data_IF_323050550934
#
_entry.id   IF_323050550934
#
_cell.length_a   1.000
_cell.length_b   1.000
_cell.length_c   1.000
_cell.angle_alpha   90.00
_cell.angle_beta   90.00
_cell.angle_gamma   90.00
#
_symmetry.space_group_name_H-M   'P 1'
#
loop_
_entity.id
_entity.type
_entity.pdbx_description
1 polymer ?
#
# COMPACT_ATOMS: atom_id res chain seq x y z
N UNK A 1 82.12 -21.88 -10.81
CA UNK A 1 82.11 -22.82 -10.27
C UNK A 1 80.78 -21.95 -8.73
N UNK A 2 80.08 -23.47 -8.66
CA UNK A 2 79.03 -22.99 -7.67
C UNK A 2 77.74 -22.13 -7.94
N UNK A 3 76.81 -22.59 -7.56
CA UNK A 3 74.74 -22.40 -7.01
C UNK A 3 75.28 -21.87 -6.09
N UNK A 4 74.27 -21.20 -5.45
CA UNK A 4 73.08 -21.38 -4.26
C UNK A 4 71.97 -20.18 -4.45
N UNK A 5 70.68 -20.91 -4.15
CA UNK A 5 69.80 -20.54 -4.07
C UNK A 5 69.13 -20.13 -2.64
N UNK A 6 67.76 -20.10 -2.53
CA UNK A 6 66.97 -18.79 -2.16
C UNK A 6 66.77 -18.33 -0.50
N UNK A 7 66.21 -17.41 -0.12
CA UNK A 7 65.05 -17.50 1.34
C UNK A 7 63.83 -16.67 1.16
N UNK A 8 62.74 -17.18 1.58
CA UNK A 8 61.68 -16.90 1.86
C UNK A 8 61.86 -16.20 3.43
N UNK A 9 60.86 -15.27 3.62
CA UNK A 9 60.53 -14.66 4.71
C UNK A 9 58.88 -15.02 5.11
N UNK A 10 58.62 -15.61 6.41
CA UNK A 10 57.31 -16.07 7.06
C UNK A 10 57.10 -14.95 8.44
N UNK A 11 56.09 -14.58 8.73
CA UNK A 11 55.76 -13.71 9.61
C UNK A 11 54.81 -14.79 10.81
N UNK A 12 55.26 -14.91 12.34
CA UNK A 12 54.53 -16.03 13.31
C UNK A 12 53.24 -15.33 14.10
N UNK A 13 52.88 -16.33 15.35
CA UNK A 13 51.05 -15.93 15.90
C UNK A 13 51.33 -15.59 16.30
N UNK A 14 49.85 -15.14 17.33
CA UNK A 14 49.22 -15.27 18.27
C UNK A 14 49.71 -14.91 19.64
N UNK A 15 48.98 -13.90 20.69
CA UNK A 15 49.22 -14.35 21.93
C UNK A 15 47.23 -13.91 22.04
N UNK A 16 46.66 -14.56 23.15
CA UNK A 16 45.70 -14.70 23.76
C UNK A 16 45.54 -13.92 24.63
N UNK A 17 44.25 -12.64 25.02
CA UNK A 17 44.02 -12.36 26.21
C UNK A 17 42.24 -12.44 26.14
N UNK A 18 41.97 -13.19 27.66
CA UNK A 18 40.46 -13.73 27.99
C UNK A 18 39.75 -12.36 28.22
N UNK A 19 38.90 -12.29 27.78
CA UNK A 19 37.59 -11.05 27.91
C UNK A 19 36.24 -12.17 28.27
N UNK A 20 36.11 -12.48 29.76
CA UNK A 20 34.77 -12.31 30.15
C UNK A 20 33.43 -12.22 29.41
N UNK A 21 32.63 -12.70 28.42
CA UNK A 21 31.23 -12.30 28.12
C UNK A 21 30.85 -12.18 28.69
N UNK A 22 30.16 -11.70 29.33
CA UNK A 22 28.72 -11.36 29.89
C UNK A 22 27.88 -10.76 28.98
N UNK A 23 26.77 -11.53 28.36
CA UNK A 23 25.41 -11.85 27.30
C UNK A 23 24.48 -11.10 28.16
N UNK A 24 24.06 -9.85 27.44
CA UNK A 24 23.06 -8.91 27.42
C UNK A 24 22.86 -9.16 25.79
N UNK A 25 21.62 -9.32 25.18
CA UNK A 25 21.17 -9.30 23.88
C UNK A 25 20.54 -7.70 23.89
N UNK A 26 21.64 -7.25 23.44
CA UNK A 26 21.35 -6.15 22.62
C UNK A 26 20.45 -6.66 20.96
N UNK A 27 19.27 -6.40 20.91
CA UNK A 27 19.00 -6.76 19.73
C UNK A 27 19.47 -5.34 18.81
N UNK A 28 20.61 -4.99 18.24
CA UNK A 28 20.50 -4.33 17.14
C UNK A 28 19.70 -4.85 15.77
N UNK A 29 18.64 -4.18 15.76
CA UNK A 29 17.73 -4.19 14.37
C UNK A 29 18.71 -3.43 13.40
N UNK A 30 19.40 -4.03 12.76
CA UNK A 30 19.98 -3.42 11.61
C UNK A 30 19.02 -3.04 10.02
N UNK A 31 19.42 -1.62 9.96
CA UNK A 31 18.51 -1.16 8.87
C UNK A 31 18.97 -1.54 7.86
N UNK A 32 18.38 -2.14 7.05
CA UNK A 32 18.41 -2.64 5.38
C UNK A 32 17.95 -1.58 4.31
N UNK A 33 18.59 -1.25 4.21
CA UNK A 33 18.72 -0.12 2.49
C UNK A 33 18.56 -1.59 1.61
N UNK A 34 17.86 -2.01 1.35
CA UNK A 34 17.49 -3.21 0.10
C UNK A 34 16.77 -2.14 -0.88
N UNK A 35 17.28 -2.79 -2.08
CA UNK A 35 16.42 -2.22 -3.25
C UNK A 35 15.42 -2.90 -3.87
N UNK A 36 14.56 -3.08 -2.82
CA UNK A 36 13.50 -4.43 -2.71
C UNK A 36 12.06 -3.70 -3.18
N UNK A 37 11.22 -4.18 -3.76
CA UNK A 37 10.15 -3.70 -4.61
C UNK A 37 9.38 -4.33 -3.49
N UNK A 38 8.41 -3.03 -2.78
CA UNK A 38 7.08 -3.85 -2.03
C UNK A 38 6.58 -5.11 -2.51
N UNK A 39 6.47 -4.95 -4.04
CA UNK A 39 5.27 -6.48 -4.66
C UNK A 39 6.54 -7.90 -3.76
N UNK A 40 7.50 -8.23 -3.87
CA UNK A 40 8.69 -8.80 -4.05
C UNK A 40 8.85 -9.09 -2.49
N UNK A 41 8.82 -8.41 -1.18
CA UNK A 41 9.21 -8.97 0.00
C UNK A 41 7.62 -8.98 0.68
N UNK A 42 6.65 -8.80 0.52
CA UNK A 42 5.34 -9.00 1.30
C UNK A 42 4.05 -9.26 -0.40
N UNK A 43 4.04 -10.56 0.14
CA UNK A 43 2.87 -10.51 -0.83
C UNK A 43 1.24 -9.89 -0.16
N UNK A 44 1.16 -9.06 -0.87
CA UNK A 44 0.29 -7.89 -0.38
C UNK A 44 -0.98 -8.25 -0.46
N UNK A 45 -1.99 -8.96 0.83
CA UNK A 45 -2.85 -9.60 0.59
C UNK A 45 -4.29 -8.52 0.51
N UNK A 46 -3.87 -7.23 1.69
CA UNK A 46 -4.95 -5.83 1.59
C UNK A 46 -4.09 -4.96 2.00
N UNK A 47 -3.64 -4.03 1.40
CA UNK A 47 -3.68 -2.71 1.42
C UNK A 47 -4.60 -1.93 1.96
N UNK A 48 -4.42 -1.51 3.62
CA UNK A 48 -5.67 -0.92 4.41
C UNK A 48 -5.72 0.88 4.22
N UNK A 49 -4.42 1.39 3.81
CA UNK A 49 -4.32 2.99 4.18
C UNK A 49 -3.54 3.27 3.24
N UNK A 50 -3.31 4.51 2.32
CA UNK A 50 -2.21 4.90 1.92
C UNK A 50 -2.45 6.61 1.56
N UNK A 51 -1.13 7.04 2.52
CA UNK A 51 -1.11 8.63 2.08
C UNK A 51 -0.30 9.18 1.16
N UNK A 52 -0.12 10.32 0.71
CA UNK A 52 0.87 10.90 -0.11
C UNK A 52 2.18 12.03 1.33
N UNK A 53 3.15 11.51 1.08
CA UNK A 53 3.83 12.48 1.73
C UNK A 53 4.68 13.54 1.17
N UNK A 54 4.89 14.65 1.87
CA UNK A 54 5.05 15.92 0.98
C UNK A 54 6.70 15.52 0.46
N UNK A 55 7.54 14.93 0.77
CA UNK A 55 8.85 14.17 -0.21
C UNK A 55 8.21 13.87 -1.54
N UNK A 56 6.71 13.44 -1.72
CA UNK A 56 6.42 12.79 -2.82
C UNK A 56 6.46 10.92 -3.12
N UNK A 57 6.47 10.20 -2.02
CA UNK A 57 6.64 9.10 -1.62
C UNK A 57 5.09 8.63 -0.62
N UNK A 58 4.82 7.55 -0.95
CA UNK A 58 3.79 6.63 0.13
C UNK A 58 3.71 6.29 1.01
N UNK A 59 2.89 6.76 1.88
CA UNK A 59 2.85 5.45 3.47
C UNK A 59 2.08 5.11 2.98
N UNK A 60 2.12 3.32 3.07
CA UNK A 60 1.24 2.55 2.66
C UNK A 60 0.85 1.54 4.30
N UNK A 61 0.11 1.46 4.45
CA UNK A 61 -0.64 0.20 5.21
C UNK A 61 -0.47 -1.31 4.90
N UNK A 62 0.12 -2.10 4.79
CA UNK A 62 -0.37 -3.36 4.50
C UNK A 62 -0.67 -4.47 6.09
N UNK A 63 -1.64 -4.64 5.74
CA UNK A 63 -2.80 -5.63 7.18
C UNK A 63 -1.86 -6.75 7.04
N UNK A 64 -1.49 -7.34 5.56
CA UNK A 64 -1.00 -8.61 5.93
C UNK A 64 -1.97 -9.67 5.51
N UNK A 65 -2.11 -10.77 6.07
CA UNK A 65 -3.26 -12.25 5.42
C UNK A 65 -4.31 -12.03 5.96
N UNK A 66 -4.35 -11.73 7.85
CA UNK A 66 -5.37 -11.98 8.39
C UNK A 66 -5.26 -11.28 10.16
N UNK A 67 -6.37 -11.20 10.46
CA UNK A 67 -6.68 -10.81 11.74
C UNK A 67 -6.19 -11.84 13.03
N UNK A 68 -5.76 -13.19 12.18
CA UNK A 68 -5.36 -14.21 13.49
C UNK A 68 -3.49 -14.53 13.73
N UNK A 69 -3.00 -13.53 12.35
CA UNK A 69 -1.40 -14.06 12.39
C UNK A 69 -0.62 -12.82 12.07
N UNK A 70 0.14 -12.32 13.22
CA UNK A 70 1.07 -11.19 13.28
C UNK A 70 1.92 -10.91 11.67
N UNK A 71 1.78 -10.45 10.98
CA UNK A 71 2.30 -10.08 9.40
C UNK A 71 1.47 -8.65 9.23
N UNK A 72 2.04 -8.22 7.90
CA UNK A 72 1.79 -6.81 7.10
C UNK A 72 3.01 -5.91 7.61
N UNK A 73 2.69 -4.83 7.45
CA UNK A 73 3.76 -3.55 7.57
C UNK A 73 3.49 -2.41 7.23
N UNK A 74 4.29 -1.28 7.74
CA UNK A 74 4.19 -0.08 7.48
C UNK A 74 5.12 0.03 6.24
N UNK A 75 4.57 0.67 5.47
CA UNK A 75 6.43 1.46 4.74
C UNK A 75 6.14 2.25 3.70
N UNK A 76 7.03 3.38 3.72
CA UNK A 76 7.29 4.14 2.59
C UNK A 76 7.86 3.48 1.00
N UNK A 77 7.44 3.76 0.58
CA UNK A 77 7.25 3.46 -0.79
C UNK A 77 7.58 4.56 -1.67
N UNK A 78 8.82 4.89 -2.62
CA UNK A 78 9.12 6.01 -3.61
C UNK A 78 8.14 5.77 -4.62
N UNK A 79 7.87 6.78 -5.91
CA UNK A 79 6.51 6.42 -6.91
C UNK A 79 7.44 5.78 -7.73
N UNK A 80 8.34 4.95 -7.48
CA UNK A 80 8.86 3.87 -8.75
C UNK A 80 8.67 2.49 -7.17
N UNK A 81 7.98 2.60 -6.39
CA UNK A 81 7.79 1.27 -5.53
C UNK A 81 8.81 0.95 -5.12
N UNK A 82 9.83 1.26 -4.94
CA UNK A 82 11.37 0.88 -4.02
C UNK A 82 10.81 1.30 -2.59
N UNK A 83 11.10 0.39 -1.99
CA UNK A 83 10.87 0.61 -0.05
C UNK A 83 12.01 1.67 0.15
N UNK A 84 11.59 2.75 0.42
CA UNK A 84 12.37 3.69 1.58
C UNK A 84 12.79 3.66 2.66
N UNK A 85 11.67 3.06 3.05
CA UNK A 85 11.74 2.82 4.68
C UNK A 85 10.41 1.92 4.76
N UNK A 86 10.56 0.79 6.21
CA UNK A 86 9.75 0.19 6.69
C UNK A 86 9.46 -0.52 8.14
N UNK A 87 8.25 -0.37 8.43
CA UNK A 87 8.01 -0.73 10.16
C UNK A 87 7.73 -2.15 9.81
N UNK A 88 7.63 -3.88 10.00
CA UNK A 88 7.39 -4.98 10.02
C UNK A 88 7.27 -5.54 11.23
N UNK A 89 7.90 -4.51 12.38
CA UNK A 89 7.89 -5.70 13.93
C UNK A 89 6.74 -5.74 14.78
N UNK A 90 5.90 -7.37 14.53
CA UNK A 90 4.96 -7.70 15.84
C UNK A 90 3.77 -6.50 15.61
N UNK A 91 3.61 -6.50 13.92
CA UNK A 91 1.79 -5.58 13.97
C UNK A 91 1.07 -7.07 13.11
N UNK A 92 -0.02 -6.69 13.50
CA UNK A 92 -1.04 -7.88 13.12
C UNK A 92 -2.07 -7.00 12.55
N UNK A 93 -2.92 -6.71 11.69
CA UNK A 93 -3.77 -6.63 10.74
C UNK A 93 -3.58 -4.94 10.97
N UNK A 94 -3.00 -5.00 10.86
CA UNK A 94 -2.96 -3.16 10.88
C UNK A 94 -4.07 -2.32 10.27
N UNK A 95 -4.20 -1.51 10.17
CA UNK A 95 -5.39 -0.76 9.45
C UNK A 95 -5.04 0.34 8.97
N UNK A 96 -4.74 1.31 9.41
CA UNK A 96 -4.25 3.06 9.62
C UNK A 96 -2.25 2.57 9.77
N UNK A 97 -2.05 3.97 9.74
CA UNK A 97 -0.87 4.88 9.99
C UNK A 97 -0.68 5.83 9.55
N UNK A 98 -0.49 6.72 10.72
CA UNK A 98 -0.36 8.26 9.92
C UNK A 98 1.17 9.06 10.67
N UNK A 99 1.83 10.02 9.31
CA UNK A 99 3.72 9.83 9.97
C UNK A 99 3.63 11.56 10.27
N UNK A 100 4.47 11.55 11.36
CA UNK A 100 4.40 12.92 11.87
C UNK A 100 5.47 13.23 11.08
N UNK A 101 5.62 15.05 11.34
CA UNK A 101 6.81 15.67 10.78
C UNK A 101 8.18 15.50 11.32
N UNK A 102 8.21 15.02 12.52
CA UNK A 102 9.15 14.33 13.30
C UNK A 102 9.79 12.89 13.03
N UNK A 103 9.30 12.03 12.31
CA UNK A 103 9.18 10.78 11.92
C UNK A 103 8.78 10.15 12.86
N UNK A 104 8.13 10.27 13.55
CA UNK A 104 6.97 9.28 14.51
C UNK A 104 6.13 9.00 13.71
N UNK A 105 5.42 7.88 13.82
CA UNK A 105 4.29 7.07 13.89
C UNK A 105 3.52 7.19 14.53
N UNK A 106 2.06 7.06 14.57
CA UNK A 106 0.83 6.37 15.36
C UNK A 106 0.79 5.50 14.15
N UNK A 107 0.22 4.26 14.60
CA UNK A 107 -0.11 2.95 14.27
C UNK A 107 -1.75 1.97 14.65
N UNK A 108 -2.64 1.84 13.70
CA UNK A 108 -3.31 1.04 14.21
C UNK A 108 -3.18 -0.29 14.31
N UNK A 109 -3.05 -1.08 15.19
CA UNK A 109 -2.34 -2.38 15.18
C UNK A 109 -3.41 -3.48 15.89
N UNK A 110 -4.37 -3.16 14.73
CA UNK A 110 -6.31 -3.23 15.40
C UNK A 110 -6.60 -5.16 15.40
N UNK A 111 -5.25 -6.08 14.71
CA UNK A 111 -5.58 -7.42 15.54
C UNK A 111 -4.73 -7.83 16.91
N UNK A 112 -4.62 -6.64 17.31
CA UNK A 112 -3.28 -6.81 18.96
C UNK A 112 -4.83 -6.18 19.83
N UNK A 113 -5.85 -5.08 18.66
CA UNK A 113 -6.60 -4.28 19.84
C UNK A 113 -5.88 -3.36 20.34
N UNK A 114 -4.59 -2.87 19.56
CA UNK A 114 -4.19 -1.83 20.04
C UNK A 114 -4.04 -0.11 19.38
N UNK A 115 -3.67 1.00 19.92
CA UNK A 115 -2.56 1.70 18.90
C UNK A 115 -1.14 1.81 19.59
N UNK A 116 -0.30 1.89 18.81
CA UNK A 116 1.19 2.28 19.24
C UNK A 116 1.54 3.57 18.72
N UNK A 117 2.55 4.37 19.49
CA UNK A 117 3.29 4.93 18.65
C UNK A 117 4.95 4.86 18.55
N UNK A 118 5.67 5.18 17.61
CA UNK A 118 6.97 4.37 17.32
C UNK A 118 7.54 5.88 16.71
N UNK A 119 8.38 5.98 17.42
CA UNK A 119 9.89 7.00 17.03
C UNK A 119 10.16 6.49 15.73
N UNK A 120 11.15 7.40 15.26
CA UNK A 120 11.59 7.43 13.49
C UNK A 120 12.89 6.16 13.49
N UNK A 121 13.20 5.36 14.64
CA UNK A 121 13.66 4.46 14.71
C UNK A 121 13.19 3.17 14.88
N UNK A 122 11.62 3.57 14.75
CA UNK A 122 10.61 2.48 15.08
C UNK A 122 10.75 1.85 16.76
N UNK A 123 11.11 2.39 17.44
CA UNK A 123 10.85 2.38 18.99
C UNK A 123 9.53 2.70 19.15
N UNK A 124 8.90 1.79 20.17
CA UNK A 124 7.50 2.30 21.09
C UNK A 124 7.72 3.26 21.87
N UNK A 125 7.30 4.33 21.80
CA UNK A 125 7.07 5.58 22.79
C UNK A 125 6.15 5.98 23.48
N UNK A 126 4.55 4.87 22.70
CA UNK A 126 3.53 5.15 23.56
C UNK A 126 2.57 3.88 22.57
N UNK A 127 2.33 3.01 23.95
CA UNK A 127 1.16 1.99 23.46
C UNK A 127 -0.30 1.90 24.65
N UNK A 128 -0.80 1.71 23.82
CA UNK A 128 -2.10 1.35 25.00
C UNK A 128 -2.39 0.56 25.63
N UNK A 129 -1.67 -0.75 25.46
CA UNK A 129 -1.27 -2.00 26.51
C UNK A 129 -1.46 -1.57 27.52
N UNK A 130 -0.32 -0.21 27.85
CA UNK A 130 0.66 -0.13 28.80
C UNK A 130 -0.30 1.01 29.53
N UNK A 131 -1.69 1.44 29.35
CA UNK A 131 -2.50 1.76 29.76
C UNK A 131 -3.74 1.84 30.34
N UNK A 132 -4.55 2.44 30.99
CA UNK A 132 -5.59 2.38 31.36
C UNK A 132 -6.69 3.78 30.99
N UNK A 133 -7.51 3.40 30.26
CA UNK A 133 -8.74 3.95 29.63
C UNK A 133 -9.39 5.06 31.02
N UNK A 134 -9.30 6.34 31.00
CA UNK A 134 -10.18 6.86 32.22
C UNK A 134 -11.61 6.27 32.33
N UNK A 135 -11.98 5.46 31.89
CA UNK A 135 -13.78 4.79 31.19
C UNK A 135 -13.40 3.78 32.00
N UNK A 136 -12.23 3.31 31.75
CA UNK A 136 -12.03 1.75 32.23
C UNK A 136 -11.89 0.62 31.06
N UNK A 137 -12.30 1.21 30.31
CA UNK A 137 -12.60 0.20 29.19
C UNK A 137 -11.24 0.00 28.12
N UNK A 138 -11.36 -1.26 27.55
CA UNK A 138 -10.17 -1.23 26.76
C UNK A 138 -10.19 -1.08 24.84
N UNK A 139 -9.40 -1.30 24.52
CA UNK A 139 -9.74 -1.00 22.89
C UNK A 139 -10.16 -2.24 22.42
N UNK A 140 -11.27 -1.73 20.97
CA UNK A 140 -11.58 -3.20 20.55
C UNK A 140 -11.26 -2.94 19.00
N UNK A 141 -10.84 -3.85 17.99
CA UNK A 141 -11.04 -3.55 16.96
C UNK A 141 -10.41 -2.09 16.74
N UNK A 142 -9.13 -1.31 16.87
CA UNK A 142 -9.47 0.34 16.71
C UNK A 142 -9.04 0.23 15.16
N UNK A 143 -9.83 1.14 14.80
CA UNK A 143 -9.38 1.31 13.24
C UNK A 143 -8.54 1.68 12.35
N UNK A 144 -8.44 2.93 13.23
CA UNK A 144 -8.04 4.41 12.58
C UNK A 144 -7.58 5.15 14.17
N UNK A 145 -6.52 6.12 13.83
CA UNK A 145 -5.95 6.70 14.82
C UNK A 145 -5.31 7.68 14.65
N UNK A 146 -4.78 9.20 15.05
CA UNK A 146 -4.52 10.34 14.40
C UNK A 146 -3.97 10.97 15.86
N UNK A 147 -2.97 11.90 15.27
CA UNK A 147 -2.35 12.47 16.74
C UNK A 147 -2.68 13.93 16.24
N UNK A 148 -3.04 14.53 17.68
CA UNK A 148 -3.81 15.61 16.57
C UNK A 148 -2.95 16.95 17.29
N UNK A 149 -3.06 18.04 16.53
CA UNK A 149 -2.02 19.18 17.32
C UNK A 149 -1.87 19.69 18.68
N UNK A 150 -2.77 18.69 19.28
CA UNK A 150 -2.57 19.91 20.87
C UNK A 150 -1.60 18.46 21.07
N UNK A 151 -1.38 17.37 21.16
CA UNK A 151 -0.54 16.06 21.45
C UNK A 151 -1.54 14.73 22.25
N UNK A 152 -3.22 15.41 21.65
CA UNK A 152 -4.33 14.27 22.05
C UNK A 152 -4.34 13.18 21.04
N UNK A 153 -4.81 12.05 21.25
CA UNK A 153 -5.08 11.19 20.23
C UNK A 153 -6.23 11.03 19.85
N UNK A 154 -6.61 10.66 18.59
CA UNK A 154 -8.55 10.63 18.08
C UNK A 154 -8.30 9.05 17.67
N UNK A 155 -8.93 8.46 18.52
CA UNK A 155 -9.26 6.87 18.25
C UNK A 155 -10.25 6.50 17.54
N UNK A 156 -10.66 5.58 16.66
CA UNK A 156 -11.64 4.95 16.39
C UNK A 156 -11.54 3.21 16.86
N UNK A 157 -12.27 3.17 18.05
CA UNK A 157 -12.79 2.18 18.54
C UNK A 157 -13.68 1.09 18.00
N UNK A 158 -13.88 0.48 16.90
CA UNK A 158 -15.07 0.30 16.13
C UNK A 158 -15.53 -1.07 16.77
N UNK A 159 -15.25 -1.72 17.20
CA UNK A 159 -16.34 -2.60 18.17
C UNK A 159 -16.66 -2.32 19.12
N UNK A 160 -16.20 -1.35 20.06
CA UNK A 160 -16.69 -0.46 20.95
C UNK A 160 -17.88 0.51 20.90
N UNK A 161 -17.94 0.62 19.21
CA UNK A 161 -18.98 1.08 19.03
C UNK A 161 -18.69 3.01 19.23
N UNK A 162 -17.55 3.91 18.96
CA UNK A 162 -17.12 4.91 19.17
C UNK A 162 -15.93 5.72 18.53
N UNK A 163 -16.35 7.07 18.49
CA UNK A 163 -15.13 7.43 18.45
C UNK A 163 -14.54 8.64 19.42
N UNK A 164 -13.08 8.83 19.72
CA UNK A 164 -12.59 8.93 21.12
C UNK A 164 -11.50 9.56 21.04
N UNK A 165 -11.32 10.98 21.69
CA UNK A 165 -10.06 11.62 21.77
C UNK A 165 -9.67 11.62 23.66
N UNK A 166 -8.19 11.10 23.13
CA UNK A 166 -7.70 10.94 25.00
C UNK A 166 -6.33 11.79 24.56
N UNK A 167 -6.10 12.32 25.92
CA UNK A 167 -4.38 12.58 26.06
C UNK A 167 -3.56 11.40 26.69
N UNK A 168 -2.30 11.68 26.52
CA UNK A 168 -1.04 10.56 26.58
C UNK A 168 -1.12 9.88 28.10
N UNK A 169 -1.60 10.33 28.72
CA UNK A 169 -2.25 9.15 29.86
C UNK A 169 -3.59 8.21 29.87
N UNK A 170 -4.53 8.47 28.54
CA UNK A 170 -5.92 7.66 28.30
C UNK A 170 -6.45 8.29 28.82
N UNK A 171 -6.71 9.63 29.39
CA UNK A 171 -7.79 10.62 29.96
C UNK A 171 -8.91 11.19 28.77
N UNK A 172 -9.58 10.33 28.59
CA UNK A 172 -10.81 10.62 27.49
C UNK A 172 -11.21 12.29 27.80
N UNK A 173 -10.86 13.03 26.67
CA UNK A 173 -11.37 14.25 27.20
C UNK A 173 -12.79 14.39 26.20
N UNK A 174 -12.91 13.82 25.36
CA UNK A 174 -13.92 13.99 23.99
C UNK A 174 -14.34 12.60 23.34
N UNK A 175 -15.47 12.45 23.53
CA UNK A 175 -16.13 10.90 23.00
C UNK A 175 -17.51 11.02 22.01
N UNK A 176 -17.87 10.45 20.53
CA UNK A 176 -18.80 10.34 20.47
C UNK A 176 -19.21 8.87 19.59
N UNK A 177 -20.71 8.51 20.21
CA UNK A 177 -20.83 7.00 20.13
C UNK A 177 -20.98 6.55 22.14
N UNK A 178 -21.54 5.59 22.18
CA UNK A 178 -21.70 4.93 23.68
C UNK A 178 -21.04 3.77 23.59
N UNK A 179 -19.78 3.92 24.82
CA UNK A 179 -18.55 2.45 24.54
C UNK A 179 -19.70 1.11 25.05
N UNK A 180 -19.53 0.29 23.39
CA UNK A 180 -20.02 -1.02 23.81
C UNK A 180 -21.41 -1.46 23.68
N UNK A 181 -22.33 -0.15 22.87
CA UNK A 181 -23.37 0.27 22.45
C UNK A 181 -23.52 0.43 21.42
N UNK A 182 -23.77 -0.26 20.25
CA UNK A 182 -24.25 -0.07 19.04
C UNK A 182 -26.05 0.54 18.71
N UNK A 183 -26.17 1.72 18.11
CA UNK A 183 -26.83 2.56 17.54
C UNK A 183 -26.88 3.26 16.31
N UNK A 184 -27.91 3.81 15.95
CA UNK A 184 -27.83 5.11 14.90
C UNK A 184 -28.84 6.12 14.78
N UNK A 185 -29.14 6.56 16.42
CA UNK A 185 -29.52 8.11 16.79
C UNK A 185 -28.54 8.83 17.17
N UNK A 186 -29.42 10.17 17.28
CA UNK A 186 -28.36 11.07 17.30
C UNK A 186 -26.75 11.13 18.49
N UNK A 187 -26.31 10.52 19.13
CA UNK A 187 -25.28 10.17 20.21
C UNK A 187 -24.76 8.39 19.73
N UNK A 188 -24.98 7.34 19.30
CA UNK A 188 -24.59 6.04 18.79
C UNK A 188 -23.85 5.95 17.49
N UNK A 189 -22.85 5.40 17.78
CA UNK A 189 -22.68 5.16 16.21
C UNK A 189 -22.91 2.89 16.21
N UNK A 190 -22.10 3.22 14.80
CA UNK A 190 -22.30 1.40 14.80
C UNK A 190 -21.06 0.86 13.61
N UNK A 191 -20.22 0.54 14.36
CA UNK A 191 -18.63 -0.24 13.60
C UNK A 191 -18.14 1.23 12.93
N UNK A 192 -18.04 2.17 13.24
CA UNK A 192 -17.31 3.58 12.79
C UNK A 192 -15.86 2.82 12.03
N UNK A 193 -15.39 3.35 11.26
CA UNK A 193 -14.05 2.74 10.48
C UNK A 193 -12.64 4.10 10.22
N UNK A 194 -13.40 5.15 9.94
CA UNK A 194 -12.30 6.34 10.28
C UNK A 194 -13.48 7.87 10.76
N UNK A 195 -11.85 8.25 11.89
CA UNK A 195 -12.75 9.51 12.07
C UNK A 195 -11.85 10.51 12.59
N UNK A 196 -12.18 11.76 11.77
CA UNK A 196 -11.09 12.96 11.42
C UNK A 196 -11.57 14.06 11.50
N UNK A 197 -10.10 14.82 12.47
CA UNK A 197 -10.50 16.01 13.31
C UNK A 197 -10.39 16.91 12.27
N UNK A 198 -11.39 17.89 11.71
CA UNK A 198 -11.53 18.83 10.61
C UNK A 198 -11.29 20.15 11.63
N UNK A 199 -10.78 21.31 10.49
CA UNK A 199 -9.96 22.29 10.89
C UNK A 199 -10.99 23.26 12.01
N UNK A 200 -12.28 23.17 11.50
CA UNK A 200 -13.16 23.88 12.22
C UNK A 200 -13.34 23.10 13.42
N UNK A 201 -13.21 22.11 14.14
CA UNK A 201 -12.77 21.51 15.29
C UNK A 201 -14.03 20.35 15.57
N UNK A 202 -14.63 20.41 14.38
CA UNK A 202 -16.08 19.37 14.61
C UNK A 202 -14.91 18.07 13.70
N UNK A 203 -16.17 16.28 14.49
CA UNK A 203 -15.25 15.07 13.94
C UNK A 203 -16.18 14.76 12.85
N UNK A 204 -15.43 14.49 11.66
CA UNK A 204 -16.16 13.82 10.40
C UNK A 204 -15.98 12.06 10.77
N UNK A 205 -17.07 11.08 10.95
CA UNK A 205 -16.68 10.05 10.97
C UNK A 205 -18.28 9.44 10.05
N UNK A 206 -16.79 7.77 9.31
CA UNK A 206 -17.31 7.02 9.03
C UNK A 206 -17.97 6.06 10.03
N UNK A 207 -19.66 5.82 10.07
CA UNK A 207 -20.41 5.15 10.67
C UNK A 207 -20.61 4.09 10.03
N UNK A 208 -20.05 2.84 9.52
CA UNK A 208 -20.06 2.26 8.43
C UNK A 208 -21.02 1.18 8.99
N UNK A 209 -21.17 0.76 9.64
CA UNK A 209 -22.64 -0.69 9.79
C UNK A 209 -23.82 0.47 9.22
N UNK A 210 -23.98 1.21 9.83
CA UNK A 210 -25.08 2.31 9.58
C UNK A 210 -24.87 3.22 8.08
N UNK A 211 -24.21 2.74 6.95
CA UNK A 211 -24.14 3.69 6.18
C UNK A 211 -24.45 4.51 5.82
N UNK A 212 -23.45 5.58 6.66
CA UNK A 212 -23.42 7.09 6.90
C UNK A 212 -22.21 7.42 7.18
N UNK A 213 -21.87 8.67 6.78
CA UNK A 213 -20.70 9.75 6.92
C UNK A 213 -21.92 10.99 7.84
N UNK A 214 -20.74 10.92 9.12
CA UNK A 214 -21.57 12.51 9.89
C UNK A 214 -20.41 13.39 10.14
N UNK A 215 -20.95 14.82 10.24
CA UNK A 215 -20.14 15.46 10.77
C UNK A 215 -20.52 16.26 12.29
N UNK A 216 -19.83 16.04 13.48
CA UNK A 216 -20.12 16.20 14.87
C UNK A 216 -19.48 17.48 15.54
N UNK A 217 -19.88 18.12 16.32
CA UNK A 217 -19.64 19.20 16.49
C UNK A 217 -18.75 18.45 17.61
N UNK A 218 -17.98 19.28 18.58
CA UNK A 218 -17.18 19.44 19.52
C UNK A 218 -18.16 19.36 20.90
N UNK A 219 -19.16 19.64 20.82
CA UNK A 219 -20.38 19.58 21.62
C UNK A 219 -21.16 17.99 21.68
N UNK A 220 -20.99 17.37 20.53
CA UNK A 220 -21.28 16.12 20.48
C UNK A 220 -22.89 15.98 19.40
N UNK A 221 -22.89 16.91 18.92
CA UNK A 221 -24.45 17.23 17.84
C UNK A 221 -23.41 17.11 16.89
N UNK A 222 -25.10 16.14 15.69
CA UNK A 222 -24.65 15.77 14.36
C UNK A 222 -24.82 17.28 13.96
N UNK A 223 -24.13 17.58 12.99
CA UNK A 223 -24.32 19.32 12.47
C UNK A 223 -24.44 18.75 10.48
N UNK A 224 -23.75 17.50 10.22
CA UNK A 224 -24.32 17.48 8.97
C UNK A 224 -24.05 15.46 8.64
N UNK A 225 -24.73 14.96 7.68
CA UNK A 225 -25.10 13.87 7.42
C UNK A 225 -25.17 13.39 6.02
N UNK A 226 -24.42 12.40 5.67
CA UNK A 226 -25.03 11.44 4.46
C UNK A 226 -24.80 10.20 4.39
N UNK A 227 -26.35 9.81 4.24
CA UNK A 227 -26.56 8.55 3.71
C UNK A 227 -27.03 7.78 2.49
N UNK A 228 -27.41 8.74 1.74
CA UNK A 228 -28.02 7.99 0.79
C UNK A 228 -27.08 7.37 -0.45
N UNK A 229 -27.71 5.79 -0.58
CA UNK A 229 -27.34 4.81 -1.11
C UNK A 229 -25.62 4.66 -1.25
N UNK A 230 -25.33 5.14 0.07
CA UNK A 230 -23.77 4.01 0.56
C UNK A 230 -24.32 2.81 1.05
N UNK A 231 -23.30 1.87 0.97
CA UNK A 231 -22.75 0.55 1.53
C UNK A 231 -21.60 0.68 2.15
N UNK A 232 -21.63 0.66 3.51
CA UNK A 232 -20.26 0.08 4.20
C UNK A 232 -18.92 1.36 4.06
N UNK A 233 -19.41 2.49 4.08
CA UNK A 233 -18.06 3.85 3.67
C UNK A 233 -17.09 3.47 4.91
N UNK A 234 -16.48 3.45 4.44
CA UNK A 234 -14.82 3.18 5.76
C UNK A 234 -14.28 4.56 5.29
N UNK A 235 -14.48 5.75 4.84
CA UNK A 235 -13.30 6.76 4.77
C UNK A 235 -14.08 7.46 4.05
N UNK A 236 -13.72 8.65 4.74
CA UNK A 236 -14.77 9.87 4.10
C UNK A 236 -13.49 11.08 4.74
N UNK A 237 -12.73 11.66 3.41
CA UNK A 237 -12.49 13.44 3.61
C UNK A 237 -13.18 14.49 3.42
N UNK A 238 -12.74 15.42 4.43
CA UNK A 238 -13.56 17.29 3.84
C UNK A 238 -12.52 17.74 2.79
N UNK A 239 -13.04 17.99 1.70
CA UNK A 239 -11.99 18.88 1.06
C UNK A 239 -11.83 20.17 0.73
N UNK A 240 -10.76 20.70 0.46
CA UNK A 240 -11.12 22.44 0.49
C UNK A 240 -11.81 22.93 0.20
N UNK A 241 -12.64 22.99 -0.65
CA UNK A 241 -13.96 23.53 -1.68
C UNK A 241 -14.92 23.47 -0.79
N UNK A 242 -15.15 22.29 0.33
CA UNK A 242 -16.15 22.23 1.39
C UNK A 242 -16.59 20.85 0.83
N UNK A 243 -16.37 19.83 -0.16
CA UNK A 243 -17.10 18.75 -0.37
C UNK A 243 -16.58 17.65 0.32
N UNK A 244 -17.30 16.82 0.89
CA UNK A 244 -16.87 15.35 0.92
C UNK A 244 -16.23 14.08 0.23
N UNK A 245 -14.77 13.55 0.05
CA UNK A 245 -14.58 12.38 -0.58
C UNK A 245 -14.87 11.20 0.51
N UNK A 246 -15.72 10.33 -0.46
CA UNK A 246 -16.12 9.31 0.29
C UNK A 246 -16.00 7.75 -0.30
N UNK A 247 -15.47 7.00 0.57
CA UNK A 247 -14.87 5.55 0.16
C UNK A 247 -16.18 4.57 0.35
N UNK A 248 -16.98 4.77 -0.97
CA UNK A 248 -18.06 3.17 -0.79
C UNK A 248 -17.96 1.97 -1.20
N UNK A 249 -17.63 1.49 -0.21
CA UNK A 249 -15.91 0.31 -0.62
C UNK A 249 -16.96 -0.69 -0.94
N UNK A 250 -18.60 -1.08 -0.40
CA UNK A 250 -18.99 -2.37 -0.78
C UNK A 250 -19.55 -2.47 -2.15
N UNK A 251 -19.88 -0.65 -2.44
CA UNK A 251 -20.26 -0.36 -4.30
C UNK A 251 -18.89 -0.57 -5.29
N UNK A 252 -17.73 -0.47 -4.25
CA UNK A 252 -16.48 -0.42 -5.59
C UNK A 252 -16.12 1.21 -6.18
N UNK A 253 -17.08 1.71 -5.18
CA UNK A 253 -16.34 3.24 -5.94
C UNK A 253 -16.23 4.35 -5.03
N UNK A 254 -15.93 5.62 -5.10
CA UNK A 254 -15.53 6.83 -4.51
C UNK A 254 -16.31 8.01 -5.38
N UNK A 255 -16.72 8.83 -4.59
CA UNK A 255 -17.77 9.95 -4.68
C UNK A 255 -17.31 11.02 -3.83
N UNK A 256 -17.29 12.00 -5.00
CA UNK A 256 -17.34 13.39 -4.35
C UNK A 256 -18.76 14.01 -4.05
N UNK A 257 -19.45 14.36 -2.89
CA UNK A 257 -20.69 15.01 -2.56
C UNK A 257 -20.14 16.48 -1.89
N UNK A 258 -21.48 17.03 -2.69
CA UNK A 258 -21.23 18.32 -1.86
C UNK A 258 -21.97 18.52 -0.47
N UNK A 259 -21.45 19.37 -0.07
CA UNK A 259 -21.93 20.21 1.34
C UNK A 259 -24.09 20.10 1.73
N UNK A 260 -24.73 19.71 0.54
CA UNK A 260 -25.72 19.89 0.13
C UNK A 260 -26.61 18.12 -0.06
N UNK A 261 -25.23 17.14 0.04
CA UNK A 261 -26.15 16.00 -0.55
C UNK A 261 -25.84 15.56 -2.14
N UNK A 262 -25.49 16.78 -2.67
CA UNK A 262 -25.31 15.88 -4.36
C UNK A 262 -23.54 15.79 -4.27
N UNK A 263 -24.37 14.13 -5.15
CA UNK A 263 -22.96 14.03 -6.15
C UNK A 263 -22.38 14.77 -7.11
N UNK A 264 -21.26 15.12 -6.81
CA UNK A 264 -20.02 15.66 -8.41
C UNK A 264 -19.15 15.26 -8.87
N UNK A 265 -18.77 14.55 -8.65
CA UNK A 265 -18.20 12.95 -9.08
C UNK A 265 -18.33 11.23 -8.63
N UNK A 266 -17.89 10.66 -9.25
CA UNK A 266 -18.15 9.09 -9.38
C UNK A 266 -16.98 8.38 -9.88
N UNK A 267 -15.96 7.67 -9.05
CA UNK A 267 -14.86 6.63 -10.01
C UNK A 267 -15.15 5.37 -9.43
N UNK A 268 -15.32 4.22 -10.69
CA UNK A 268 -15.68 2.79 -9.92
C UNK A 268 -13.89 2.68 -10.03
N UNK A 269 -13.89 2.36 -8.48
CA UNK A 269 -12.19 1.87 -8.41
C UNK A 269 -12.14 0.46 -8.60
N UNK A 270 -12.94 -0.30 -9.35
CA UNK A 270 -12.32 -1.62 -9.21
C UNK A 270 -12.42 -2.90 -8.58
N UNK A 271 -12.18 -2.52 -7.35
CA UNK A 271 -12.37 -3.33 -5.95
C UNK A 271 -12.56 -2.60 -4.51
N UNK A 272 -12.43 -3.67 -3.81
CA UNK A 272 -12.84 -2.78 -2.73
C UNK A 272 -11.77 -1.55 -2.36
N UNK A 273 -12.11 -0.90 -2.21
CA UNK A 273 -11.06 0.29 -1.62
C UNK A 273 -11.23 0.65 -0.12
N UNK A 274 -10.06 0.95 0.54
CA UNK A 274 -10.57 0.88 2.16
C UNK A 274 -10.16 2.86 2.53
N UNK A 275 -9.44 3.45 1.68
CA UNK A 275 -9.00 4.47 1.82
C UNK A 275 -8.38 5.59 0.41
N UNK A 276 -8.71 7.02 0.38
CA UNK A 276 -8.46 7.44 -0.58
C UNK A 276 -8.53 9.02 -0.18
N UNK A 277 -7.15 9.41 -1.16
CA UNK A 277 -7.22 11.11 -0.70
C UNK A 277 -6.89 12.05 -1.97
N UNK A 278 -7.29 12.87 -1.64
CA UNK A 278 -7.26 14.44 -2.81
C UNK A 278 -6.18 14.80 -2.57
N UNK A 279 -5.27 14.93 -3.53
CA UNK A 279 -4.09 15.18 -3.67
C UNK A 279 -4.15 16.94 -4.28
N UNK A 280 -3.02 17.71 -4.04
CA UNK A 280 -3.35 19.07 -4.31
C UNK A 280 -3.08 19.49 -5.74
N UNK A 281 -2.63 18.31 -6.54
CA UNK A 281 -2.89 18.19 -8.33
C UNK A 281 -4.42 18.52 -8.40
N UNK A 282 -5.22 17.62 -7.74
CA UNK A 282 -6.38 17.51 -8.14
C UNK A 282 -7.03 16.64 -8.26
N UNK A 283 -5.78 15.80 -8.59
CA UNK A 283 -5.79 13.71 -8.92
C UNK A 283 -6.53 13.35 -7.27
N UNK A 284 -6.85 12.10 -7.34
CA UNK A 284 -7.16 11.48 -6.27
C UNK A 284 -6.28 10.01 -6.16
N UNK A 285 -5.76 9.87 -5.27
CA UNK A 285 -4.96 8.09 -4.55
C UNK A 285 -6.03 8.17 -4.30
N UNK A 286 -6.13 6.40 -4.32
CA UNK A 286 -6.53 5.44 -3.99
C UNK A 286 -5.76 3.99 -3.98
N UNK A 287 -6.64 3.33 -2.72
CA UNK A 287 -6.15 1.78 -2.84
C UNK A 287 -7.12 1.03 -3.37
N UNK A 288 -6.98 -0.37 -3.53
CA UNK A 288 -8.10 -1.16 -4.06
C UNK A 288 -7.71 -2.67 -4.07
N UNK A 289 -8.00 -3.56 -3.27
CA UNK A 289 -7.52 -4.67 -2.85
C UNK A 289 -6.08 -4.71 -2.26
N UNK A 290 -5.06 -4.92 -3.53
CA UNK A 290 -3.60 -4.79 -3.67
C UNK A 290 -2.92 -3.89 -3.88
N UNK A 291 -3.73 -2.89 -4.79
CA UNK A 291 -3.34 -2.07 -5.37
C UNK A 291 -3.35 -0.50 -5.02
N UNK A 292 -2.74 -0.09 -5.13
CA UNK A 292 -2.73 1.63 -5.36
C UNK A 292 -2.50 2.04 -6.48
N UNK A 293 -3.89 3.42 -6.69
CA UNK A 293 -4.30 4.10 -8.32
C UNK A 293 -3.75 5.62 -7.89
N UNK A 294 -3.80 6.43 -8.65
CA UNK A 294 -3.83 7.69 -8.99
C UNK A 294 -4.73 7.92 -9.98
N UNK A 295 -5.68 8.47 -10.21
CA UNK A 295 -6.75 9.33 -11.19
C UNK A 295 -6.73 10.38 -11.53
N UNK A 296 -6.71 11.26 -12.22
CA UNK A 296 -7.02 12.82 -12.82
C UNK A 296 -8.30 12.72 -12.67
N UNK A 297 -8.99 14.26 -12.80
CA UNK A 297 -10.29 14.57 -12.78
C UNK A 297 -11.52 14.08 -13.41
N UNK A 298 -10.96 13.31 -14.34
CA UNK A 298 -11.69 13.09 -15.32
C UNK A 298 -12.19 11.18 -15.22
N UNK A 299 -11.42 10.97 -13.39
CA UNK A 299 -10.61 9.43 -13.51
C UNK A 299 -10.13 8.60 -14.29
N UNK A 300 -8.78 9.06 -15.15
CA UNK A 300 -8.14 8.55 -16.06
C UNK A 300 -6.80 8.28 -14.70
N UNK A 301 -6.55 6.37 -14.79
CA UNK A 301 -5.53 6.49 -14.01
C UNK A 301 -4.03 7.20 -14.55
N UNK A 302 -3.64 7.76 -14.03
CA UNK A 302 -2.05 8.26 -14.18
C UNK A 302 -0.88 7.48 -13.65
N UNK A 303 -1.44 6.97 -12.14
CA UNK A 303 -0.12 6.27 -11.75
C UNK A 303 -0.81 5.03 -11.33
N UNK A 304 -0.20 3.69 -11.41
CA UNK A 304 -0.84 2.45 -10.40
C UNK A 304 0.22 2.25 -9.52
N UNK A 305 0.11 1.37 -8.58
CA UNK A 305 1.29 0.17 -7.54
C UNK A 305 0.62 -0.87 -7.73
N UNK A 306 1.39 -2.08 -7.87
CA UNK A 306 2.82 -2.02 -8.25
C UNK A 306 2.26 -2.13 -9.74
N UNK A 307 3.44 -1.80 -10.87
CA UNK A 307 3.11 -1.59 -12.25
C UNK A 307 3.07 -3.32 -13.02
N UNK A 308 2.80 -4.15 -12.23
CA UNK A 308 2.63 -5.17 -12.50
C UNK A 308 1.15 -6.07 -13.05
N UNK A 309 0.37 -5.10 -13.84
CA UNK A 309 -1.09 -5.59 -13.60
C UNK A 309 -1.41 -6.32 -14.81
N UNK A 310 -0.51 -6.54 -16.08
CA UNK A 310 -0.16 -7.22 -16.72
C UNK A 310 -0.59 -8.56 -16.95
N UNK A 311 -1.86 -9.25 -16.99
CA UNK A 311 -1.84 -10.83 -17.17
C UNK A 311 -1.03 -10.73 -18.60
N UNK A 312 -0.57 -12.29 -18.39
CA UNK A 312 0.13 -12.87 -19.57
C UNK A 312 -0.32 -13.79 -20.13
N UNK A 313 -0.75 -14.04 -21.20
CA UNK A 313 -1.23 -15.19 -21.65
C UNK A 313 -0.02 -16.01 -22.73
N UNK A 314 0.47 -17.25 -22.40
CA UNK A 314 1.24 -18.07 -23.69
C UNK A 314 1.19 -18.61 -24.29
N UNK A 315 0.73 -18.84 -25.73
CA UNK A 315 0.14 -20.29 -26.31
C UNK A 315 1.32 -21.20 -26.10
N UNK A 316 1.40 -22.59 -26.96
CA UNK A 316 2.48 -23.09 -27.35
C UNK A 316 3.07 -22.64 -27.62
N UNK A 317 4.44 -23.16 -27.81
CA UNK A 317 5.64 -22.26 -29.03
C UNK A 317 6.32 -23.54 -29.58
N UNK A 318 5.82 -23.76 -30.79
CA UNK A 318 6.21 -24.83 -31.62
C UNK A 318 7.08 -24.29 -32.78
N UNK A 319 8.13 -24.95 -33.10
CA UNK A 319 9.06 -24.54 -34.47
C UNK A 319 8.00 -24.69 -35.62
N UNK A 320 8.18 -23.62 -36.27
CA UNK A 320 7.48 -23.75 -37.43
C UNK A 320 5.94 -23.37 -37.50
N UNK A 321 5.08 -23.34 -36.09
CA UNK A 321 4.26 -22.86 -36.14
C UNK A 321 4.00 -21.50 -35.50
N UNK A 322 2.48 -20.67 -35.60
CA UNK A 322 1.90 -19.48 -34.82
C UNK A 322 2.42 -19.63 -33.58
N UNK A 323 3.06 -19.03 -33.01
CA UNK A 323 2.75 -18.56 -31.23
C UNK A 323 1.96 -17.14 -31.18
N UNK A 324 0.80 -17.49 -30.41
CA UNK A 324 -0.15 -16.06 -29.52
C UNK A 324 0.84 -15.45 -28.37
N UNK A 325 0.88 -14.41 -28.06
CA UNK A 325 1.08 -14.22 -26.62
C UNK A 325 -0.10 -13.09 -26.62
N UNK A 326 -0.88 -12.75 -25.22
CA UNK A 326 -2.03 -11.94 -25.36
C UNK A 326 -1.63 -11.31 -23.83
N UNK A 327 -1.87 -10.23 -23.81
CA UNK A 327 -1.93 -9.26 -22.73
C UNK A 327 -2.79 -8.77 -22.25
N UNK A 328 -3.14 -8.50 -21.32
CA UNK A 328 -4.65 -8.30 -20.51
C UNK A 328 -4.51 -7.14 -19.63
N UNK A 329 -5.31 -6.38 -19.05
CA UNK A 329 -5.36 -5.04 -18.38
C UNK A 329 -4.44 -3.84 -18.49
N UNK A 330 -4.21 -4.15 -20.33
CA UNK A 330 -3.34 -2.79 -20.55
C UNK A 330 -4.27 -1.25 -20.89
N UNK A 331 -4.07 0.15 -20.61
CA UNK A 331 -4.42 0.75 -21.71
C UNK A 331 -4.46 0.95 -22.74
N UNK A 332 -5.67 0.74 -22.94
CA UNK A 332 -6.43 1.03 -24.25
C UNK A 332 -6.13 1.80 -25.34
N UNK A 333 -5.82 1.61 -26.82
CA UNK A 333 -4.96 2.34 -27.78
C UNK A 333 -3.46 2.54 -27.61
N UNK A 334 -3.10 1.82 -26.77
CA UNK A 334 -1.38 2.59 -26.20
C UNK A 334 -0.47 0.55 -26.41
N UNK A 335 0.60 1.01 -27.06
CA UNK A 335 1.26 0.14 -27.46
C UNK A 335 1.95 -0.84 -26.08
N UNK A 336 1.87 -2.38 -26.49
CA UNK A 336 2.19 -3.24 -25.70
C UNK A 336 3.29 -4.04 -26.25
N UNK A 337 4.46 -4.18 -25.45
CA UNK A 337 5.48 -4.32 -26.20
C UNK A 337 6.16 -5.97 -25.57
N UNK A 338 6.05 -6.67 -26.34
CA UNK A 338 5.97 -8.59 -25.71
C UNK A 338 7.72 -8.83 -25.80
N UNK A 339 8.15 -9.31 -24.82
CA UNK A 339 9.70 -9.21 -24.50
C UNK A 339 9.93 -10.87 -24.23
N UNK A 340 11.02 -11.13 -24.45
CA UNK A 340 11.75 -12.42 -23.69
C UNK A 340 13.20 -12.30 -24.02
N UNK A 341 13.58 -13.57 -22.96
CA UNK A 341 14.92 -13.75 -22.45
C UNK A 341 15.14 -15.98 -22.84
N UNK A 342 16.28 -16.01 -23.31
CA UNK A 342 16.25 -17.59 -23.48
C UNK A 342 17.57 -17.91 -21.94
N UNK A 343 17.50 -16.87 -21.14
CA UNK A 343 18.72 -17.05 -20.21
C UNK A 343 18.02 -17.51 -18.72
N UNK A 344 16.67 -16.87 -18.39
CA UNK A 344 16.12 -16.98 -17.35
C UNK A 344 15.36 -15.75 -16.53
N UNK A 345 14.71 -15.70 -15.63
CA UNK A 345 14.43 -14.93 -14.89
C UNK A 345 15.53 -13.73 -14.34
N UNK A 346 15.51 -12.58 -13.99
CA UNK A 346 16.61 -11.76 -13.28
C UNK A 346 16.14 -10.44 -13.80
N UNK A 347 16.47 -9.16 -12.75
CA UNK A 347 16.69 -8.05 -12.37
C UNK A 347 17.45 -7.16 -13.39
N UNK A 348 16.91 -6.34 -14.96
CA UNK A 348 17.06 -5.83 -15.88
C UNK A 348 16.74 -4.38 -15.73
N UNK A 349 17.52 -3.58 -15.26
CA UNK A 349 17.18 -1.72 -15.52
C UNK A 349 16.98 -1.12 -17.02
N UNK A 350 15.77 -0.54 -17.60
CA UNK A 350 15.90 -0.15 -18.79
C UNK A 350 16.14 1.31 -18.40
N UNK A 351 17.10 2.33 -18.69
CA UNK A 351 17.19 3.40 -18.62
C UNK A 351 16.25 4.27 -19.23
N UNK A 352 15.91 3.96 -20.47
CA UNK A 352 15.10 4.54 -21.48
C UNK A 352 13.88 4.90 -21.34
N UNK A 353 13.44 4.15 -20.72
CA UNK A 353 11.81 3.45 -20.17
C UNK A 353 11.67 3.63 -18.57
N UNK A 354 12.77 3.94 -17.78
CA UNK A 354 12.60 4.15 -16.57
C UNK A 354 12.05 2.91 -15.64
N UNK A 355 12.03 1.56 -16.32
CA UNK A 355 11.90 0.34 -15.79
C UNK A 355 12.75 -0.80 -15.42
N UNK A 356 12.78 -1.78 -14.42
CA UNK A 356 13.57 -2.95 -13.95
C UNK A 356 12.24 -4.07 -14.97
N UNK A 357 12.89 -4.93 -15.83
CA UNK A 357 12.13 -6.12 -16.35
C UNK A 357 12.77 -7.27 -15.98
N UNK A 358 11.61 -7.85 -15.58
CA UNK A 358 12.50 -9.09 -14.44
C UNK A 358 12.88 -10.63 -15.26
N UNK A 359 13.64 -9.89 -16.28
CA UNK A 359 14.06 -10.81 -17.35
C UNK A 359 15.91 -10.76 -17.41
N UNK A 360 16.18 -11.58 -17.58
CA UNK A 360 17.78 -11.80 -17.30
C UNK A 360 17.74 -11.40 -18.90
N UNK A 361 19.29 -10.63 -18.65
CA UNK A 361 19.80 -10.62 -19.96
C UNK A 361 20.74 -11.70 -20.66
N UNK A 362 20.60 -11.64 -22.42
CA UNK A 362 20.15 -10.72 -22.99
C UNK A 362 18.20 -10.74 -23.21
N UNK A 363 17.74 -9.94 -23.03
CA UNK A 363 16.44 -9.22 -23.53
C UNK A 363 16.49 -9.06 -25.07
N UNK A 364 15.21 -9.60 -25.49
CA UNK A 364 14.97 -9.54 -27.12
C UNK A 364 13.60 -9.16 -27.33
N UNK A 365 13.41 -8.22 -28.02
CA UNK A 365 11.83 -7.71 -28.48
C UNK A 365 11.07 -8.72 -29.20
N UNK A 366 9.97 -9.12 -28.61
CA UNK A 366 9.57 -10.31 -29.71
C UNK A 366 8.84 -9.49 -31.10
N UNK A 367 7.92 -8.64 -30.52
CA UNK A 367 6.99 -7.17 -30.94
C UNK A 367 6.57 -6.26 -30.18
N UNK A 368 5.66 -5.72 -31.03
CA UNK A 368 4.26 -4.58 -30.16
C UNK A 368 2.60 -5.10 -30.81
N UNK A 369 1.84 -4.63 -30.11
CA UNK A 369 0.90 -4.41 -30.59
C UNK A 369 0.09 -3.82 -29.27
N UNK A 370 -1.07 -2.83 -30.44
CA UNK A 370 -1.42 -2.01 -29.48
C UNK A 370 -3.13 -2.75 -28.76
N UNK A 371 -2.97 -2.25 -27.12
CA UNK A 371 -4.60 -2.21 -26.96
C UNK A 371 -5.27 -2.12 -27.45
N UNK A 372 -7.16 -2.97 -27.50
CA UNK A 372 -7.98 -2.88 -27.51
C UNK A 372 -8.78 -1.70 -26.92
N UNK A 373 -9.96 -1.55 -26.80
CA UNK A 373 -10.85 -1.29 -25.87
C UNK A 373 -11.41 -1.61 -24.55
N UNK A 374 -11.13 -3.15 -24.79
CA UNK A 374 -11.20 -3.84 -23.52
C UNK A 374 -9.78 -4.22 -22.48
N UNK A 375 -8.82 -3.23 -23.21
CA UNK A 375 -7.04 -3.34 -22.95
C UNK A 375 -6.80 -4.73 -22.74
N UNK A 376 -6.97 -5.12 -23.58
CA UNK A 376 -6.30 -6.58 -24.17
C UNK A 376 -5.12 -6.38 -25.68
N UNK A 377 -4.13 -6.28 -25.71
CA UNK A 377 -3.29 -6.45 -27.06
C UNK A 377 -2.71 -7.85 -27.20
N UNK A 378 -2.68 -8.47 -28.81
CA UNK A 378 -2.65 -9.67 -28.86
C UNK A 378 -1.32 -9.61 -29.80
N UNK A 379 -0.49 -9.93 -29.73
CA UNK A 379 0.94 -10.22 -30.71
C UNK A 379 0.70 -11.60 -31.53
N UNK A 380 1.03 -12.29 -32.65
CA UNK A 380 0.83 -13.30 -33.30
C UNK A 380 2.26 -13.37 -34.12
N UNK A 381 3.28 -14.14 -33.77
CA UNK A 381 4.49 -14.25 -34.85
C UNK A 381 4.25 -15.85 -34.87
N UNK A 382 5.29 -16.28 -36.35
CA UNK A 382 5.90 -17.77 -36.19
C UNK A 382 6.88 -17.82 -35.60
N UNK A 383 6.69 -19.07 -35.04
CA UNK A 383 8.06 -19.55 -34.41
C UNK A 383 9.31 -20.22 -35.48
N UNK A 384 10.34 -19.82 -35.83
CA UNK A 384 11.19 -20.14 -36.86
C UNK A 384 11.43 -21.53 -36.96
N UNK A 385 10.99 -22.41 -37.44
CA UNK A 385 11.94 -23.98 -37.28
C UNK A 385 13.30 -23.99 -36.80
N UNK A 386 14.32 -22.84 -36.92
CA UNK A 386 15.73 -23.59 -36.37
C UNK A 386 15.94 -22.80 -34.67
N UNK A 387 14.55 -22.44 -34.07
CA UNK A 387 14.92 -22.08 -32.62
C UNK A 387 15.19 -23.27 -31.51
N UNK A 388 16.23 -22.65 -30.83
CA UNK A 388 16.63 -23.63 -29.69
C UNK A 388 15.57 -24.40 -28.97
N UNK A 389 15.58 -25.57 -28.98
CA UNK A 389 14.59 -26.58 -28.37
C UNK A 389 15.11 -26.10 -26.32
N UNK A 390 15.34 -24.83 -26.10
CA UNK A 390 15.28 -24.04 -24.81
C UNK A 390 14.06 -23.84 -23.72
N UNK A 391 14.19 -23.50 -23.08
CA UNK A 391 13.33 -22.52 -21.90
C UNK A 391 12.87 -21.09 -22.61
N UNK A 392 12.11 -20.59 -22.85
CA UNK A 392 11.65 -19.00 -23.49
C UNK A 392 11.01 -18.32 -21.94
N UNK A 393 11.68 -17.21 -21.35
CA UNK A 393 11.17 -16.45 -20.49
C UNK A 393 10.40 -15.00 -21.20
N UNK A 394 8.89 -15.17 -21.26
CA UNK A 394 8.22 -14.02 -21.60
C UNK A 394 7.63 -12.80 -20.94
N UNK A 395 7.90 -11.48 -21.45
CA UNK A 395 7.42 -10.98 -20.27
C UNK A 395 6.76 -9.61 -21.48
N UNK A 396 5.53 -8.82 -20.94
CA UNK A 396 4.92 -7.74 -21.64
C UNK A 396 5.02 -6.62 -20.65
N UNK A 397 5.57 -5.63 -21.59
CA UNK A 397 5.68 -4.06 -21.06
C UNK A 397 4.55 -2.96 -21.66
N UNK A 398 4.34 -1.96 -21.11
CA UNK A 398 3.46 -0.76 -21.41
C UNK A 398 3.89 0.20 -21.37
N UNK A 399 4.23 1.47 -21.66
CA UNK A 399 4.89 2.63 -21.80
C UNK A 399 3.90 3.59 -21.06
N UNK A 400 3.87 4.00 -20.17
CA UNK A 400 2.80 4.77 -19.65
C UNK A 400 2.48 6.40 -20.72
N UNK A 401 1.67 7.06 -20.89
CA UNK A 401 1.19 8.23 -21.55
C UNK A 401 2.07 9.16 -20.59
N UNK A 402 2.82 9.93 -21.01
CA UNK A 402 3.33 11.49 -20.67
C UNK A 402 5.48 11.10 -19.90
N UNK A 403 5.11 10.26 -20.15
CA UNK A 403 6.76 9.79 -19.71
C UNK A 403 6.99 9.12 -18.39
N UNK A 404 6.09 8.86 -17.85
CA UNK A 404 5.77 8.57 -16.33
C UNK A 404 6.17 7.17 -16.10
N UNK A 405 7.45 6.59 -16.42
CA UNK A 405 7.28 4.90 -16.39
C UNK A 405 6.57 3.66 -17.72
N UNK A 406 6.70 2.80 -16.96
CA UNK A 406 5.74 1.62 -17.87
C UNK A 406 5.29 0.47 -16.90
N UNK A 407 4.13 -0.24 -17.25
CA UNK A 407 3.41 -1.31 -16.79
C UNK A 407 4.48 -2.67 -17.48
N UNK A 408 4.20 -3.36 -16.78
CA UNK A 408 5.06 -5.07 -17.03
C UNK A 408 4.11 -6.00 -16.41
N UNK A 409 4.30 -7.29 -16.73
CA UNK A 409 3.52 -8.31 -16.92
C UNK A 409 4.61 -9.02 -15.81
N UNK A 410 4.05 -9.95 -15.18
CA UNK A 410 5.04 -10.86 -14.57
C UNK A 410 5.21 -12.19 -15.64
N UNK A 411 6.47 -12.74 -15.08
CA UNK A 411 7.41 -13.27 -16.29
C UNK A 411 6.86 -15.26 -16.49
N UNK A 412 6.24 -15.04 -17.45
CA UNK A 412 6.09 -16.73 -18.18
C UNK A 412 6.87 -17.28 -18.65
N UNK A 413 6.88 -19.00 -18.16
CA UNK A 413 7.95 -19.66 -18.75
C UNK A 413 7.14 -20.18 -20.06
N UNK A 414 7.72 -20.74 -20.87
CA UNK A 414 7.08 -21.92 -22.06
C UNK A 414 8.69 -22.40 -22.50
N UNK A 415 8.48 -24.11 -23.00
CA UNK A 415 9.48 -24.81 -23.84
C UNK A 415 9.34 -24.49 -25.05
N UNK A 416 9.95 -24.35 -25.58
CA UNK A 416 9.62 -24.24 -27.54
C UNK A 416 10.05 -25.87 -27.83
N UNK A 417 9.26 -26.01 -28.42
CA UNK A 417 8.61 -27.82 -28.51
C UNK A 417 9.21 -27.63 -30.05
N UNK A 418 9.01 -28.93 -30.40
CA UNK A 418 9.48 -29.41 -31.97
C UNK A 418 8.42 -29.34 -32.82
#
# INVERSE_FOLDING_TARGET
MLWLAPRSLSLPAANAMRVLCVVWPIALTCWVSSVTALADQYASETLADVDLLDNGNLLVTDAGRSQAYDGGGIFEIDRNGTIVRSYTTGLRWAHNADLQPDGSMIISDTGHNRVIMIDSAGAIMWNTEALVFSDGSDLRYPNDANLLANGNRLITDRDNHRVFECDENGVIVWQFGITGVAGRDGSHLFGPHNGDRLDNGNTIICDSNNNRIIEVDAGGTVVWEYADGLSWARDADRLDNGNTLINDSNHRRLLEVTPAGNVVWEHATGGMSYDSDRLATGHTLYNAGKSLFEVDAAGQIVWQYPFDLLGLEVSAIVRGQPAQITASGCLPAHAVFFLYSFTGRGSTFVPQLDITLDLATPIRLAGYSAADESGIARFVARVPDGTPLLPVWLQAMQVLPGGDGALKSVVVQREVMQ
#
